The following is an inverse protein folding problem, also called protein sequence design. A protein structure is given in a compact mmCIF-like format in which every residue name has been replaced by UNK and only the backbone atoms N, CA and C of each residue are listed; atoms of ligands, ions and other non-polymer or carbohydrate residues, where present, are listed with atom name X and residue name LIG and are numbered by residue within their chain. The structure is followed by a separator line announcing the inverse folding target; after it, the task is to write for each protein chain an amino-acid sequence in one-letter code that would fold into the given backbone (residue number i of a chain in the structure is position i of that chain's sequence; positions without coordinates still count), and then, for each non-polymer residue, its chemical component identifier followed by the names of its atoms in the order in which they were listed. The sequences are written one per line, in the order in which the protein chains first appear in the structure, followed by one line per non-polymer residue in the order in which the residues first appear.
data_IF_554034365271
#
_entry.id   IF_554034365271
#
_cell.length_a   1.000
_cell.length_b   1.000
_cell.length_c   1.000
_cell.angle_alpha   90.00
_cell.angle_beta   90.00
_cell.angle_gamma   90.00
#
_symmetry.space_group_name_H-M   'P 1'
#
loop_
_entity.id
_entity.type
_entity.pdbx_description
1 polymer ?
#
# COMPACT_ATOMS: atom_id res chain seq x y z
N UNK A 1 -16.59 -4.42 7.92
CA UNK A 1 -16.65 -4.79 6.60
C UNK A 1 -15.97 -2.85 6.00
N UNK A 2 -15.13 -2.98 5.34
CA UNK A 2 -14.13 -2.56 4.38
C UNK A 2 -14.61 -1.67 3.40
N UNK A 3 -15.21 -0.66 3.35
CA UNK A 3 -16.09 0.52 2.45
C UNK A 3 -15.55 -0.16 1.15
N UNK A 4 -15.99 -1.28 0.35
CA UNK A 4 -15.63 -1.46 -1.18
C UNK A 4 -15.37 -0.25 -2.20
N UNK A 5 -16.36 0.89 -2.01
CA UNK A 5 -16.79 2.15 -2.82
C UNK A 5 -15.34 3.50 -2.64
N UNK A 6 -14.57 3.36 -1.93
CA UNK A 6 -13.31 3.98 -1.96
C UNK A 6 -12.68 4.07 -3.86
N UNK A 7 -12.96 5.65 -4.49
CA UNK A 7 -12.44 5.20 -5.78
C UNK A 7 -10.65 5.89 -5.74
N UNK A 8 -10.01 5.78 -4.17
CA UNK A 8 -9.07 5.67 -4.46
C UNK A 8 -8.33 4.84 -3.89
N UNK A 9 -9.03 3.71 -3.53
CA UNK A 9 -8.52 2.17 -3.60
C UNK A 9 -8.63 1.69 -4.78
N UNK A 10 -9.50 2.32 -5.56
CA UNK A 10 -9.55 1.52 -7.26
C UNK A 10 -8.51 1.93 -7.80
N UNK A 11 -8.13 3.69 -8.12
CA UNK A 11 -6.99 3.90 -8.69
C UNK A 11 -5.83 3.23 -8.22
N UNK A 12 -5.57 3.18 -6.77
CA UNK A 12 -4.29 2.37 -6.07
C UNK A 12 -4.33 0.70 -7.06
N UNK A 13 -5.48 0.06 -6.92
CA UNK A 13 -5.82 -1.24 -7.48
C UNK A 13 -4.90 -1.17 -9.18
N UNK A 14 -5.64 -0.31 -9.59
CA UNK A 14 -5.25 -0.12 -11.11
C UNK A 14 -3.56 0.61 -11.45
N UNK A 15 -3.56 1.64 -10.61
CA UNK A 15 -1.91 1.80 -10.88
C UNK A 15 -0.86 1.42 -10.60
N UNK A 16 -1.13 -0.32 -9.54
CA UNK A 16 -0.37 -0.30 -8.94
C UNK A 16 -0.11 -2.00 -9.14
N UNK A 17 -1.17 -2.14 -10.34
CA UNK A 17 -1.45 -3.91 -10.85
C UNK A 17 -0.09 -4.21 -10.81
N UNK A 18 0.81 -3.94 -11.14
CA UNK A 18 2.37 -4.73 -11.36
C UNK A 18 2.55 -5.48 -10.15
N UNK A 19 1.83 -5.15 -9.08
CA UNK A 19 2.64 -5.75 -7.84
C UNK A 19 1.22 -7.17 -7.45
N UNK A 20 2.05 -7.99 -8.21
CA UNK A 20 1.49 -8.92 -8.02
C UNK A 20 1.83 -10.32 -8.19
N UNK A 21 1.51 -11.54 -7.70
CA UNK A 21 2.96 -12.66 -7.76
C UNK A 21 3.94 -12.32 -6.69
N UNK A 22 3.66 -11.67 -5.54
CA UNK A 22 4.82 -11.31 -4.80
C UNK A 22 4.95 -12.35 -3.96
N UNK A 23 3.91 -13.04 -3.46
CA UNK A 23 4.28 -14.30 -2.39
C UNK A 23 5.45 -14.87 -2.05
N UNK A 24 5.35 -14.90 -3.40
CA UNK A 24 6.82 -16.01 -3.77
C UNK A 24 7.91 -15.61 -3.68
N UNK A 25 7.97 -14.17 -3.86
CA UNK A 25 9.12 -13.43 -3.33
C UNK A 25 9.58 -13.07 -1.63
N UNK A 26 8.63 -12.97 -1.40
CA UNK A 26 8.36 -12.80 0.32
C UNK A 26 8.74 -14.36 1.17
N UNK A 27 8.41 -15.47 0.29
CA UNK A 27 8.40 -16.58 1.23
C UNK A 27 9.47 -17.35 0.80
N UNK A 28 10.57 -16.97 -0.25
CA UNK A 28 11.99 -17.08 -0.66
C UNK A 28 12.98 -17.28 0.24
N UNK A 29 14.30 -18.04 0.23
CA UNK A 29 15.10 -18.00 1.33
C UNK A 29 15.20 -16.61 1.56
N UNK A 30 15.72 -15.89 1.26
CA UNK A 30 16.25 -14.02 1.16
C UNK A 30 15.32 -13.20 1.19
N UNK A 31 14.22 -13.71 1.31
CA UNK A 31 13.03 -12.80 1.43
C UNK A 31 12.83 -12.08 2.73
N UNK A 32 12.53 -11.20 3.21
CA UNK A 32 12.39 -10.39 4.48
C UNK A 32 11.66 -11.24 5.52
N UNK A 33 12.75 -10.96 6.84
CA UNK A 33 11.83 -11.95 7.84
C UNK A 33 10.78 -11.81 8.55
N UNK A 34 10.71 -10.06 8.54
CA UNK A 34 8.97 -10.09 9.33
C UNK A 34 7.77 -9.92 8.29
N UNK A 35 8.16 -9.72 6.99
CA UNK A 35 7.19 -10.02 6.01
C UNK A 35 6.39 -11.62 6.58
N UNK A 36 7.64 -12.55 6.48
CA UNK A 36 7.51 -13.95 6.54
C UNK A 36 6.35 -14.45 7.59
N UNK A 37 6.99 -13.78 8.64
CA UNK A 37 6.42 -13.82 10.01
C UNK A 37 5.01 -13.25 9.74
N UNK A 38 4.96 -12.37 9.17
CA UNK A 38 3.46 -12.07 9.15
C UNK A 38 2.56 -12.76 8.19
N UNK A 39 3.27 -13.85 6.93
CA UNK A 39 2.31 -14.85 6.48
C UNK A 39 2.16 -15.61 7.39
N UNK A 40 3.06 -16.04 7.88
CA UNK A 40 2.80 -17.12 9.03
C UNK A 40 2.00 -17.25 10.27
N UNK A 41 1.88 -15.95 10.30
CA UNK A 41 1.34 -15.36 11.75
C UNK A 41 -0.33 -15.95 12.01
N UNK A 42 -0.61 -17.29 13.19
CA UNK A 42 -1.72 -17.61 13.11
C UNK A 42 -2.48 -16.70 14.40
N UNK A 43 -3.08 -16.22 13.76
CA UNK A 43 -4.22 -15.05 14.91
C UNK A 43 -4.66 -16.19 16.23
N UNK A 44 -4.55 -15.50 16.82
CA UNK A 44 -4.29 -16.21 18.59
C UNK A 44 -5.84 -16.34 19.12
N UNK A 45 -6.82 -15.33 18.73
CA UNK A 45 -8.51 -15.48 18.73
C UNK A 45 -8.94 -16.50 18.17
N UNK A 46 -8.61 -16.59 16.87
CA UNK A 46 -9.15 -17.38 15.42
C UNK A 46 -9.00 -18.84 14.87
N UNK A 47 -7.60 -18.97 15.63
CA UNK A 47 -6.44 -20.30 15.48
C UNK A 47 -6.02 -20.16 13.52
N UNK A 48 -6.44 -19.10 13.12
CA UNK A 48 -6.24 -19.07 12.33
C UNK A 48 -5.04 -18.01 10.92
N UNK A 49 -4.11 -18.41 9.99
CA UNK A 49 -3.95 -17.32 9.08
C UNK A 49 -4.31 -16.50 8.88
N UNK A 50 -4.22 -15.22 8.20
CA UNK A 50 -5.05 -13.99 7.34
C UNK A 50 -4.68 -14.77 6.08
N UNK A 51 -5.90 -14.55 5.23
CA UNK A 51 -5.29 -14.79 4.07
C UNK A 51 -5.45 -13.25 3.25
N UNK A 52 -4.12 -13.36 2.25
CA UNK A 52 -3.96 -12.47 1.49
C UNK A 52 -3.62 -12.21 0.14
N UNK A 53 -4.29 -12.12 -0.58
CA UNK A 53 -4.63 -12.10 -1.98
C UNK A 53 -2.95 -12.10 -2.71
N UNK A 54 -2.56 -12.16 -3.62
CA UNK A 54 -1.54 -11.90 -4.31
C UNK A 54 -1.45 -10.96 -5.35
N UNK A 55 -1.99 -9.68 -5.03
CA UNK A 55 -2.00 -8.83 -5.53
C UNK A 55 -1.80 -7.36 -4.80
N UNK A 56 -1.57 -6.25 -5.16
CA UNK A 56 -1.58 -5.24 -4.64
C UNK A 56 -2.35 -5.06 -3.21
N UNK A 57 -3.68 -5.47 -3.17
CA UNK A 57 -4.72 -5.10 -1.81
C UNK A 57 -4.02 -5.81 -0.53
N UNK A 58 -3.84 -7.56 -1.22
CA UNK A 58 -2.92 -8.49 -0.22
C UNK A 58 -1.66 -7.74 0.53
N UNK A 59 -1.28 -7.68 -0.89
CA UNK A 59 0.37 -6.85 -0.36
C UNK A 59 0.23 -5.46 0.88
N UNK A 60 -1.06 -4.74 0.08
CA UNK A 60 -1.44 -3.68 1.56
C UNK A 60 -1.59 -3.82 3.07
N UNK A 61 -2.21 -5.00 3.05
CA UNK A 61 -3.08 -5.68 3.77
C UNK A 61 -2.00 -6.60 4.82
N UNK A 62 -1.21 -7.15 4.04
CA UNK A 62 0.44 -7.65 4.51
C UNK A 62 1.28 -6.56 5.18
N UNK A 63 1.31 -5.59 4.44
CA UNK A 63 2.42 -4.39 4.94
C UNK A 63 1.79 -3.56 6.53
N UNK A 64 0.65 -3.39 6.48
CA UNK A 64 -0.27 -3.17 7.37
C UNK A 64 -0.06 -4.45 8.69
N UNK A 65 -0.44 -5.72 8.30
CA UNK A 65 -0.38 -6.60 9.56
C UNK A 65 1.31 -6.17 10.06
N UNK A 66 2.13 -6.39 8.95
CA UNK A 66 3.77 -6.73 9.49
C UNK A 66 3.54 -5.37 10.62
N UNK A 67 2.98 -4.14 10.54
CA UNK A 67 3.17 -2.72 11.57
C UNK A 67 2.67 -3.68 12.77
N UNK A 68 1.41 -4.18 12.85
CA UNK A 68 1.05 -4.79 13.93
C UNK A 68 1.75 -5.77 14.61
N UNK A 69 2.33 -6.33 14.17
CA UNK A 69 2.74 -7.68 14.52
C UNK A 69 4.07 -7.93 14.23
N UNK A 70 4.88 -8.62 13.37
CA UNK A 70 6.08 -8.99 13.41
C UNK A 70 7.34 -7.53 13.53
N UNK A 71 6.69 -6.61 13.02
CA UNK A 71 7.36 -4.93 13.00
C UNK A 71 6.83 -4.43 13.92
N UNK A 72 6.21 -4.74 15.15
CA UNK A 72 5.56 -4.05 16.06
C UNK A 72 6.32 -3.03 16.56
N UNK A 73 7.76 -2.62 17.07
CA UNK A 73 8.12 -2.01 17.42
C UNK A 73 9.19 -1.78 16.70
N UNK A 74 9.39 -1.66 15.01
CA UNK A 74 10.34 -1.33 14.47
C UNK A 74 9.46 -0.26 13.14
N UNK A 75 8.87 0.44 13.56
CA UNK A 75 8.46 1.63 13.07
C UNK A 75 9.13 2.47 12.27
N UNK A 76 10.25 2.98 12.77
CA UNK A 76 11.89 3.58 12.74
C UNK A 76 12.20 2.97 11.05
N UNK A 77 12.61 1.81 10.97
CA UNK A 77 13.23 0.98 9.94
C UNK A 77 11.81 0.26 9.46
N UNK A 78 10.80 0.37 9.26
CA UNK A 78 9.79 -0.10 8.69
C UNK A 78 9.79 0.09 6.90
N UNK A 79 10.01 0.92 6.49
CA UNK A 79 10.10 1.10 5.31
C UNK A 79 11.60 0.57 4.75
N UNK A 80 12.67 0.25 5.45
CA UNK A 80 13.58 -0.80 5.01
C UNK A 80 13.35 -2.48 4.87
N UNK A 81 11.99 -2.24 5.81
CA UNK A 81 11.98 -4.00 5.89
C UNK A 81 11.33 -4.05 4.73
N UNK A 82 10.22 -2.98 4.14
CA UNK A 82 9.52 -2.89 2.87
C UNK A 82 10.47 -2.94 1.38
N UNK A 83 11.21 -2.03 1.70
CA UNK A 83 12.08 -2.11 0.53
C UNK A 83 13.33 -3.55 0.30
N UNK A 84 13.37 -4.26 1.43
CA UNK A 84 14.22 -5.02 0.90
C UNK A 84 13.21 -6.16 -0.29
N UNK A 85 12.16 -6.49 -0.45
CA UNK A 85 11.23 -6.80 -1.06
C UNK A 85 10.52 -5.69 -2.12
N UNK A 86 10.90 -5.04 -1.64
CA UNK A 86 9.49 -4.07 -2.67
C UNK A 86 10.31 -2.65 -2.60
N UNK A 87 11.46 -2.07 -3.36
CA UNK A 87 12.16 -1.28 -4.03
C UNK A 87 11.49 0.00 -3.54
N UNK A 88 11.08 0.12 -4.70
CA UNK A 88 10.18 1.17 -5.61
C UNK A 88 8.56 0.90 -5.17
N UNK A 89 8.21 0.39 -4.05
CA UNK A 89 6.81 0.58 -3.45
C UNK A 89 6.65 1.97 -2.92
N UNK A 90 7.04 2.44 -2.08
CA UNK A 90 7.08 3.75 -1.68
C UNK A 90 7.27 4.66 -2.51
N UNK A 91 8.38 4.89 -3.84
CA UNK A 91 8.31 6.15 -4.57
C UNK A 91 6.82 5.64 -5.98
N UNK A 92 6.04 4.61 -5.81
CA UNK A 92 5.31 4.33 -6.63
C UNK A 92 4.24 4.32 -6.18
N UNK A 93 3.81 4.45 -4.67
CA UNK A 93 2.47 4.66 -4.11
C UNK A 93 2.92 6.34 -4.18
N UNK A 94 3.70 7.37 -3.68
CA UNK A 94 3.84 9.23 -3.87
C UNK A 94 3.59 9.14 -5.05
N UNK A 95 3.95 8.63 -6.35
CA UNK A 95 3.42 8.82 -7.55
C UNK A 95 2.07 8.64 -7.91
N UNK A 96 1.72 7.63 -7.40
CA UNK A 96 0.09 7.63 -7.66
C UNK A 96 -0.75 8.93 -6.68
N UNK A 97 -0.38 9.46 -5.59
CA UNK A 97 -0.93 10.14 -4.91
C UNK A 97 -0.59 11.54 -5.08
N UNK A 98 0.55 11.81 -5.68
CA UNK A 98 1.23 13.37 -5.92
C UNK A 98 0.55 13.47 -7.40
N UNK A 99 0.14 12.47 -8.36
CA UNK A 99 -1.09 12.87 -9.40
C UNK A 99 -1.79 13.75 -8.77
N UNK A 100 -2.69 13.46 -7.76
CA UNK A 100 -4.00 13.90 -7.19
C UNK A 100 -3.71 15.51 -6.98
N UNK A 101 -2.34 16.05 -6.01
CA UNK A 101 -2.00 17.19 -5.44
C UNK A 101 -1.66 17.67 -6.18
N UNK A 102 -1.22 17.49 -7.68
CA UNK A 102 -1.31 18.23 -8.66
C UNK A 102 -2.57 18.74 -9.36
N UNK A 103 -3.33 17.73 -9.91
CA UNK A 103 -4.99 17.60 -10.39
C UNK A 103 -5.80 18.61 -9.67
N UNK A 104 -5.54 18.40 -8.57
CA UNK A 104 -6.27 19.47 -7.60
C UNK A 104 -5.79 20.56 -7.44
N UNK A 105 -4.38 21.26 -7.37
CA UNK A 105 -3.94 22.76 -7.33
C UNK A 105 -4.05 23.23 -8.75
N UNK A 106 -3.87 22.35 -10.63
CA UNK A 106 -4.50 23.35 -11.43
C UNK A 106 -6.10 23.26 -11.52
N UNK A 107 -6.91 22.17 -10.66
CA UNK A 107 -8.58 22.58 -10.86
C UNK A 107 -8.88 23.66 -10.24
N UNK A 108 -8.22 23.63 -8.93
CA UNK A 108 -8.17 25.11 -8.49
C UNK A 108 -7.82 26.32 -8.70
N UNK A 109 -7.05 26.68 -9.44
CA UNK A 109 -6.26 27.33 -10.27
C UNK A 109 -7.13 28.00 -11.61
N UNK A 110 -7.82 26.92 -12.28
CA UNK A 110 -8.91 27.30 -13.18
C UNK A 110 -10.08 27.61 -13.03
N UNK A 111 -10.52 27.42 -11.65
CA UNK A 111 -12.13 28.24 -10.94
C UNK A 111 -11.77 29.60 -10.51
N UNK A 112 -10.21 29.84 -10.11
CA UNK A 112 -10.52 31.08 -9.65
C UNK A 112 -10.23 32.04 -10.94
N UNK A 113 -9.23 31.60 -12.01
CA UNK A 113 -9.22 32.23 -13.49
C UNK A 113 -10.41 32.56 -13.55
N UNK A 114 -11.49 31.73 -13.99
CA UNK A 114 -12.77 31.58 -14.20
C UNK A 114 -13.81 32.78 -13.57
N UNK A 115 -13.65 32.18 -12.00
CA UNK A 115 -14.61 33.49 -11.40
C UNK A 115 -14.03 35.21 -11.76
N UNK A 116 -12.59 35.37 -12.13
CA UNK A 116 -11.96 36.70 -12.13
C UNK A 116 -12.29 37.55 -13.54
N UNK A 117 -12.80 36.23 -14.45
CA UNK A 117 -13.72 36.65 -15.92
C UNK A 117 -15.06 37.10 -16.16
N UNK A 118 -15.84 36.48 -14.90
CA UNK A 118 -17.21 37.35 -14.87
C UNK A 118 -17.44 38.28 -13.92
N UNK A 119 -16.45 38.92 -13.08
CA UNK A 119 -16.96 40.20 -12.33
C UNK A 119 -15.99 41.76 -13.06
#
# INVERSE_FOLDING_TARGET
METTDNPTYEKIKTKLSKYTKWKKGVEAPDGNTHLKETLDFIDPATGRKAYYSDDICGLLKLLRNTRQHSARAKEDVFVLIVAQNFPRLMGDFQKVNSLKATQILESKRLTTKTADIYK
#
